data_IF_885696796056
#
_entry.id   IF_885696796056
#
_cell.length_a   1.000
_cell.length_b   1.000
_cell.length_c   1.000
_cell.angle_alpha   90.00
_cell.angle_beta   90.00
_cell.angle_gamma   90.00
#
_symmetry.space_group_name_H-M   'P 1'
#
loop_
_entity.id
_entity.type
_entity.pdbx_description
1 polymer ?
#
# COMPACT_ATOMS: atom_id res chain seq x y z
N UNK A 1 -1.06 10.73 31.01
CA UNK A 1 -0.72 12.55 30.86
C UNK A 1 0.44 12.26 30.15
N UNK A 2 0.51 12.54 28.67
CA UNK A 2 1.87 12.41 28.49
C UNK A 2 2.70 13.64 28.67
N UNK A 3 1.98 14.75 28.60
CA UNK A 3 2.38 15.98 28.28
C UNK A 3 2.71 16.74 29.82
N UNK A 4 2.69 15.84 30.57
CA UNK A 4 3.15 16.67 32.30
C UNK A 4 4.68 16.25 32.38
N UNK A 5 5.58 17.50 32.63
CA UNK A 5 6.89 16.82 32.89
C UNK A 5 7.44 15.45 33.23
N UNK A 6 7.12 14.95 34.26
CA UNK A 6 7.07 13.51 34.61
C UNK A 6 6.89 12.50 33.79
N UNK A 7 5.77 12.32 33.06
CA UNK A 7 5.39 11.75 32.12
C UNK A 7 6.28 12.34 30.61
N UNK A 8 6.55 13.08 30.06
CA UNK A 8 7.58 13.34 28.83
C UNK A 8 8.93 12.88 29.44
N UNK A 9 9.12 12.59 30.47
CA UNK A 9 10.59 12.82 31.15
C UNK A 9 10.81 10.95 30.68
N UNK A 10 9.71 10.29 30.99
CA UNK A 10 9.88 8.99 31.16
C UNK A 10 9.97 8.19 29.82
N UNK A 11 8.95 9.07 28.79
CA UNK A 11 9.14 8.61 27.45
C UNK A 11 10.30 9.01 27.02
N UNK A 12 10.79 10.10 27.01
CA UNK A 12 12.49 10.45 26.55
C UNK A 12 13.36 9.06 27.10
N UNK A 13 12.92 9.27 27.80
CA UNK A 13 14.23 8.25 28.94
C UNK A 13 14.02 6.86 28.25
N UNK A 14 13.32 6.53 28.44
CA UNK A 14 12.59 5.01 27.71
C UNK A 14 12.96 5.03 26.15
N UNK A 15 12.53 6.03 25.14
CA UNK A 15 12.99 6.08 24.18
C UNK A 15 14.97 5.97 23.63
N UNK A 16 15.55 7.25 24.45
CA UNK A 16 16.73 7.04 24.44
C UNK A 16 17.68 5.87 24.90
N UNK A 17 16.87 4.78 25.95
CA UNK A 17 17.09 3.59 26.29
C UNK A 17 17.86 2.97 25.00
N UNK A 18 16.54 2.69 24.29
CA UNK A 18 15.84 1.59 23.38
C UNK A 18 16.85 2.24 22.16
N UNK A 19 17.18 3.07 21.61
CA UNK A 19 18.57 3.64 20.62
C UNK A 19 19.83 3.23 21.10
N UNK A 20 20.27 4.31 22.21
CA UNK A 20 21.58 4.07 22.90
C UNK A 20 21.88 2.16 23.31
N UNK A 21 21.02 2.21 23.82
CA UNK A 21 21.53 0.44 24.58
C UNK A 21 20.76 -0.49 23.85
N UNK A 22 19.84 -0.69 23.28
CA UNK A 22 18.84 -1.49 22.70
C UNK A 22 19.15 -1.69 20.92
N UNK A 23 20.14 -0.43 20.09
CA UNK A 23 20.38 0.25 18.86
C UNK A 23 19.17 -0.11 18.16
N UNK A 24 18.00 0.60 18.63
CA UNK A 24 16.29 0.27 17.87
C UNK A 24 16.60 1.95 16.94
N UNK A 25 16.32 1.59 15.69
CA UNK A 25 16.25 2.84 14.83
C UNK A 25 15.43 3.38 14.31
N UNK A 26 14.10 3.19 15.41
CA UNK A 26 12.70 4.06 15.17
C UNK A 26 11.90 3.28 15.81
N UNK A 27 10.90 3.92 15.75
CA UNK A 27 9.02 3.94 16.75
C UNK A 27 8.23 3.93 15.73
N UNK A 28 7.37 2.71 16.10
CA UNK A 28 6.04 3.33 15.54
C UNK A 28 5.25 3.29 16.83
N UNK A 29 4.44 4.63 16.84
CA UNK A 29 4.17 5.10 18.18
C UNK A 29 2.10 4.48 18.39
N UNK A 30 1.80 3.56 18.92
CA UNK A 30 0.41 3.16 18.82
C UNK A 30 -0.25 4.46 19.45
N UNK A 31 -1.88 4.51 18.84
CA UNK A 31 -2.86 5.65 19.41
C UNK A 31 -2.19 6.94 19.31
N UNK A 32 -1.07 7.37 18.15
CA UNK A 32 -0.23 8.67 18.49
C UNK A 32 -0.59 9.45 18.76
N UNK A 33 -2.04 9.88 18.56
CA UNK A 33 -3.46 11.11 19.03
C UNK A 33 -3.08 10.91 20.18
N UNK A 34 -3.14 10.33 21.43
CA UNK A 34 -3.01 10.02 22.81
C UNK A 34 -1.58 11.32 23.18
N UNK A 35 -0.97 11.42 22.61
CA UNK A 35 0.86 11.92 22.96
C UNK A 35 0.57 13.60 22.43
N UNK A 36 -0.49 13.62 22.04
CA UNK A 36 -0.97 15.26 21.63
C UNK A 36 -2.27 15.52 22.38
N UNK A 37 -3.00 14.85 23.79
CA UNK A 37 -3.68 15.26 24.55
C UNK A 37 -2.78 15.86 25.72
N UNK A 38 -3.66 16.81 26.09
CA UNK A 38 -3.11 17.91 27.95
C UNK A 38 -3.88 17.18 28.95
N UNK A 39 -3.53 17.83 29.89
CA UNK A 39 -4.53 17.03 30.83
C UNK A 39 -5.82 16.89 31.20
N UNK A 40 -6.55 17.88 30.36
CA UNK A 40 -8.19 18.09 30.28
C UNK A 40 -8.42 16.86 29.50
N UNK A 41 -7.41 16.84 28.28
CA UNK A 41 -7.97 15.67 27.20
C UNK A 41 -7.75 16.41 25.96
N UNK A 42 -8.11 17.47 26.08
CA UNK A 42 -8.27 18.23 25.11
C UNK A 42 -6.55 17.73 24.18
N UNK A 43 -6.99 18.00 22.77
CA UNK A 43 -5.57 17.76 22.01
C UNK A 43 -4.95 19.16 21.97
N UNK A 44 -3.55 18.93 21.92
CA UNK A 44 -2.48 20.33 21.85
C UNK A 44 -2.00 20.52 20.47
N UNK A 45 -2.29 21.95 20.09
CA UNK A 45 -1.70 22.30 18.98
C UNK A 45 0.33 21.70 19.33
N UNK A 46 0.64 22.10 20.18
CA UNK A 46 2.35 22.05 20.37
C UNK A 46 2.06 21.09 21.54
N UNK A 47 2.18 19.72 21.24
CA UNK A 47 2.59 18.96 22.54
C UNK A 47 3.86 18.59 22.82
N UNK A 48 4.27 19.19 24.33
CA UNK A 48 5.58 18.94 24.59
C UNK A 48 5.97 18.08 24.51
N UNK A 49 5.78 16.52 24.32
CA UNK A 49 6.58 15.44 24.31
C UNK A 49 6.66 15.13 22.79
N UNK A 50 5.89 15.23 21.95
CA UNK A 50 5.97 14.91 20.44
C UNK A 50 7.31 16.00 20.23
N UNK A 51 7.18 17.28 20.77
CA UNK A 51 8.48 18.09 20.09
C UNK A 51 9.93 17.83 20.77
N UNK A 52 9.94 17.32 22.03
CA UNK A 52 10.52 17.07 22.70
C UNK A 52 11.23 15.50 21.94
N UNK A 53 10.64 14.80 21.80
CA UNK A 53 10.92 13.09 20.47
C UNK A 53 11.72 14.26 19.18
N UNK A 54 11.13 15.21 18.54
CA UNK A 54 11.37 15.57 17.73
C UNK A 54 12.51 16.30 17.42
N UNK A 55 12.72 16.98 18.54
CA UNK A 55 14.19 18.05 18.59
C UNK A 55 14.91 17.77 20.06
N UNK A 56 15.36 16.20 20.16
CA UNK A 56 16.00 15.91 20.91
C UNK A 56 17.27 14.94 19.98
N UNK A 57 18.70 15.91 20.82
CA UNK A 57 19.79 15.15 19.20
C UNK A 57 20.00 13.29 19.43
N UNK A 58 19.73 12.90 20.53
CA UNK A 58 19.95 11.47 20.13
C UNK A 58 18.90 10.61 19.11
N UNK A 59 17.44 10.91 19.91
CA UNK A 59 16.34 10.52 18.89
C UNK A 59 16.54 11.25 17.67
N UNK A 60 16.86 12.57 16.87
CA UNK A 60 17.01 12.95 15.88
C UNK A 60 16.85 12.21 14.64
N UNK A 61 17.89 11.32 14.37
CA UNK A 61 17.85 10.40 13.48
C UNK A 61 17.01 9.06 13.78
N UNK A 62 16.43 9.09 14.35
CA UNK A 62 15.30 8.03 14.64
C UNK A 62 14.11 8.03 13.86
N UNK A 63 13.92 7.30 13.24
CA UNK A 63 12.26 7.17 12.57
C UNK A 63 11.44 7.37 13.36
N UNK A 64 10.34 8.05 13.51
CA UNK A 64 9.01 8.18 14.12
C UNK A 64 7.41 8.03 13.12
N UNK A 65 7.07 7.32 13.75
CA UNK A 65 5.70 7.17 12.79
C UNK A 65 4.44 6.94 13.72
N UNK A 66 3.69 7.64 13.36
CA UNK A 66 2.41 8.03 14.46
C UNK A 66 1.21 7.09 13.77
N UNK A 67 0.39 6.00 14.45
CA UNK A 67 -0.93 5.83 14.49
C UNK A 67 -1.73 7.30 14.41
N UNK A 68 -2.30 7.81 13.58
CA UNK A 68 -2.31 9.23 14.15
C UNK A 68 -4.35 9.45 14.30
N UNK A 69 -4.80 8.49 15.39
CA UNK A 69 -5.80 8.53 15.96
C UNK A 69 -5.77 7.90 17.05
N UNK A 70 -6.84 8.30 17.72
CA UNK A 70 -7.11 7.37 18.81
C UNK A 70 -8.66 7.15 19.08
N UNK A 71 -8.97 5.62 20.24
CA UNK A 71 -10.33 5.36 20.60
C UNK A 71 -11.37 6.62 20.74
N UNK A 72 -10.95 7.54 21.51
CA UNK A 72 -11.98 8.52 21.94
C UNK A 72 -12.27 9.71 20.38
N UNK A 73 -11.92 9.17 19.34
CA UNK A 73 -12.26 9.84 17.98
C UNK A 73 -11.42 10.85 17.80
N UNK A 74 -10.65 10.99 18.44
CA UNK A 74 -9.49 11.98 17.67
C UNK A 74 -9.07 11.55 16.15
N UNK A 75 -8.93 12.08 15.17
CA UNK A 75 -8.34 11.49 13.74
C UNK A 75 -7.65 12.86 13.12
N UNK A 76 -5.69 12.72 13.38
CA UNK A 76 -5.22 13.44 12.75
C UNK A 76 -4.37 13.04 11.54
N UNK A 77 -4.78 12.18 10.74
CA UNK A 77 -4.01 11.65 9.54
C UNK A 77 -3.71 12.96 8.93
N UNK A 78 -2.76 13.47 8.35
CA UNK A 78 -2.20 14.46 7.41
C UNK A 78 -2.12 15.59 8.16
N UNK A 79 -2.31 15.55 9.83
CA UNK A 79 -2.44 17.11 10.94
C UNK A 79 -1.84 16.63 12.00
N UNK A 80 -0.83 15.62 12.17
CA UNK A 80 0.04 14.85 13.31
C UNK A 80 0.82 16.46 13.69
N UNK A 81 0.96 16.27 15.02
CA UNK A 81 2.01 17.35 15.61
C UNK A 81 3.09 16.81 15.13
N UNK A 82 4.17 17.62 14.85
CA UNK A 82 5.71 17.49 14.37
C UNK A 82 5.82 17.89 13.01
N UNK A 83 6.83 17.81 12.40
CA UNK A 83 7.01 17.85 10.80
C UNK A 83 8.17 16.74 10.43
N UNK A 84 8.72 16.22 10.70
CA UNK A 84 9.18 14.76 10.69
C UNK A 84 8.93 13.18 10.97
N UNK A 85 7.36 13.20 10.96
CA UNK A 85 6.62 11.92 11.58
C UNK A 85 6.35 11.56 10.07
N UNK A 86 6.22 10.47 10.06
CA UNK A 86 5.30 9.30 8.76
C UNK A 86 4.59 9.44 9.83
N UNK A 87 3.23 8.91 9.25
CA UNK A 87 1.84 8.60 9.24
C UNK A 87 1.51 7.40 8.74
N UNK A 88 0.65 6.19 9.97
CA UNK A 88 -0.13 5.20 9.34
C UNK A 88 -1.11 5.78 8.01
N UNK A 89 -0.87 5.72 6.71
CA UNK A 89 -2.00 5.95 6.37
C UNK A 89 -3.48 5.17 5.99
N UNK A 90 -4.70 5.33 6.95
CA UNK A 90 -5.34 4.42 6.92
C UNK A 90 -6.56 5.12 5.89
N UNK A 91 -6.46 6.22 4.68
CA UNK A 91 -6.76 6.64 3.55
C UNK A 91 -6.12 6.42 2.51
N UNK A 92 -5.04 5.35 2.76
CA UNK A 92 -4.80 4.67 1.70
C UNK A 92 -4.80 3.33 1.33
N UNK A 93 -5.15 2.73 2.71
CA UNK A 93 -5.60 1.18 2.68
C UNK A 93 -7.23 1.21 2.55
N UNK A 94 -8.02 2.62 2.85
CA UNK A 94 -9.13 2.33 2.44
C UNK A 94 -9.41 2.40 1.24
N UNK A 95 -9.27 3.15 0.65
CA UNK A 95 -9.29 3.94 -0.90
C UNK A 95 -9.08 2.50 -1.73
N UNK A 96 -8.14 1.94 -1.70
CA UNK A 96 -7.61 0.76 -2.13
C UNK A 96 -8.06 -0.29 -1.96
N UNK A 97 -8.31 -0.89 -1.06
CA UNK A 97 -9.18 -1.73 -0.76
C UNK A 97 -10.42 -2.04 -1.31
N UNK A 98 -11.56 -0.16 -1.34
CA UNK A 98 -12.68 -0.14 -2.25
C UNK A 98 -12.18 -0.47 -3.60
N UNK A 99 -10.96 0.20 -4.24
CA UNK A 99 -10.81 -0.41 -5.35
C UNK A 99 -10.86 -1.42 -5.91
N UNK A 100 -10.29 -2.32 -5.37
CA UNK A 100 -9.59 -3.61 -5.51
C UNK A 100 -10.85 -4.41 -5.54
N UNK A 101 -11.93 -4.18 -4.48
CA UNK A 101 -13.60 -4.57 -4.51
C UNK A 101 -13.90 -4.47 -5.84
N UNK A 102 -14.15 -3.30 -6.36
CA UNK A 102 -14.27 -2.77 -7.35
C UNK A 102 -15.65 -1.98 -7.01
N UNK A 103 -15.71 -0.96 -5.96
CA UNK A 103 -16.19 -0.07 -5.57
C UNK A 103 -16.36 1.17 -6.76
N UNK A 104 -17.23 1.70 -7.59
CA UNK A 104 -17.12 2.61 -8.32
C UNK A 104 -16.66 3.85 -7.65
N UNK A 105 -15.89 5.02 -8.66
CA UNK A 105 -16.22 6.07 -8.42
C UNK A 105 -15.04 6.72 -7.56
N UNK A 106 -14.42 5.75 -7.50
CA UNK A 106 -13.03 6.08 -6.70
C UNK A 106 -11.37 6.69 -7.11
N UNK A 107 -11.51 6.98 -8.55
CA UNK A 107 -10.32 7.17 -9.57
C UNK A 107 -9.42 8.30 -8.90
N UNK A 108 -10.37 9.27 -8.16
CA UNK A 108 -9.45 10.69 -8.16
C UNK A 108 -8.62 10.21 -6.87
N UNK A 109 -9.54 9.75 -5.63
CA UNK A 109 -8.77 9.62 -4.85
C UNK A 109 -7.81 8.06 -4.29
N UNK A 110 -7.99 6.90 -5.53
CA UNK A 110 -7.13 6.09 -5.81
C UNK A 110 -5.70 6.73 -6.33
N UNK A 111 -5.95 7.91 -7.26
CA UNK A 111 -4.42 8.45 -8.01
C UNK A 111 -4.06 9.48 -6.36
N UNK A 112 -4.39 9.74 -6.42
CA UNK A 112 -4.23 10.83 -4.62
C UNK A 112 -3.36 9.98 -4.23
N UNK A 113 -3.95 8.90 -3.71
CA UNK A 113 -3.18 7.36 -2.93
C UNK A 113 -2.42 7.03 -3.36
N UNK A 114 -1.89 6.78 -4.71
CA UNK A 114 -1.15 5.99 -5.46
C UNK A 114 0.08 7.12 -5.34
N UNK A 115 0.33 8.20 -5.34
CA UNK A 115 1.11 9.93 -6.21
C UNK A 115 1.36 10.01 -4.38
N UNK A 116 1.59 9.34 -3.22
CA UNK A 116 2.32 9.82 -1.89
C UNK A 116 1.00 10.50 -1.35
N UNK A 117 0.17 10.59 -1.85
CA UNK A 117 -1.46 11.50 -0.89
C UNK A 117 -0.85 12.88 -0.63
N UNK A 118 -0.58 13.45 -1.51
CA UNK A 118 -0.21 14.62 -1.26
C UNK A 118 -1.34 16.00 -1.12
N UNK A 119 -2.62 15.84 -0.97
CA UNK A 119 -3.34 16.71 -0.82
C UNK A 119 -3.82 16.04 1.13
N UNK A 120 -2.97 15.06 1.59
CA UNK A 120 -2.96 15.14 3.23
C UNK A 120 -1.61 15.53 3.47
N UNK A 121 -0.72 15.64 2.53
CA UNK A 121 0.82 15.80 3.26
C UNK A 121 1.43 17.34 2.49
N UNK A 122 0.92 16.87 1.49
CA UNK A 122 2.00 18.26 1.02
C UNK A 122 1.54 19.73 1.07
N UNK A 123 0.49 20.16 1.81
CA UNK A 123 0.30 21.31 2.04
C UNK A 123 1.02 21.89 3.45
N UNK A 124 1.52 20.89 4.17
CA UNK A 124 2.23 21.15 5.47
C UNK A 124 3.80 21.10 4.74
N UNK A 125 4.36 20.91 4.06
CA UNK A 125 5.85 20.95 3.56
C UNK A 125 5.93 19.60 3.32
N UNK A 126 5.21 18.68 4.18
CA UNK A 126 6.05 17.10 4.13
C UNK A 126 5.81 16.09 3.13
N UNK A 127 6.34 15.15 2.40
CA UNK A 127 7.04 14.40 1.49
C UNK A 127 6.24 13.19 1.11
N UNK A 128 6.30 12.47 0.44
CA UNK A 128 5.77 11.51 0.11
C UNK A 128 5.92 10.34 1.32
N UNK A 129 7.34 10.84 1.89
CA UNK A 129 7.85 9.40 2.92
C UNK A 129 6.86 9.70 4.36
N UNK A 130 6.26 10.84 4.60
CA UNK A 130 5.74 10.75 5.41
C UNK A 130 4.22 9.84 5.87
N UNK A 131 3.77 9.25 4.14
CA UNK A 131 2.58 8.35 4.39
C UNK A 131 3.20 6.75 4.19
N UNK A 132 2.84 6.17 4.89
CA UNK A 132 2.99 4.85 5.43
C UNK A 132 1.63 4.18 5.04
N UNK A 133 2.11 3.78 3.39
CA UNK A 133 0.97 2.89 2.60
C UNK A 133 1.00 1.47 3.54
N UNK A 134 -0.39 0.79 3.32
CA UNK A 134 -0.33 -0.19 4.32
C UNK A 134 -1.77 -0.67 3.41
N UNK A 135 -2.04 -1.88 3.12
CA UNK A 135 -3.15 -2.76 3.20
C UNK A 135 -4.15 -3.53 3.83
N UNK A 136 -3.21 -3.81 4.95
CA UNK A 136 -3.58 -4.49 6.21
C UNK A 136 -2.58 -4.45 7.24
N UNK A 137 -2.93 -4.92 7.89
CA UNK A 137 -2.09 -4.38 9.50
C UNK A 137 -2.36 -6.06 10.43
N UNK A 138 -1.43 -5.76 11.70
CA UNK A 138 -1.79 -6.79 12.76
C UNK A 138 -3.54 -6.58 12.85
N UNK A 139 -3.83 -4.83 13.24
CA UNK A 139 -5.60 -4.91 13.67
C UNK A 139 -6.46 -5.06 11.73
N UNK A 140 -7.54 -6.05 12.06
CA UNK A 140 -8.12 -6.30 10.99
C UNK A 140 -8.12 -7.68 10.18
N UNK A 141 -8.25 -7.57 9.21
CA UNK A 141 -7.92 -9.12 8.46
C UNK A 141 -6.49 -8.78 7.88
N UNK A 142 -6.37 -10.34 7.89
CA UNK A 142 -4.99 -10.52 6.78
C UNK A 142 -5.35 -10.18 5.40
N UNK A 143 -4.27 -10.28 4.53
CA UNK A 143 -4.35 -9.85 3.07
C UNK A 143 -5.46 -10.97 2.58
N UNK A 144 -5.08 -12.32 2.52
CA UNK A 144 -6.01 -13.14 2.38
C UNK A 144 -6.77 -13.25 2.59
N UNK A 145 -7.67 -12.62 4.00
CA UNK A 145 -8.86 -12.85 4.42
C UNK A 145 -9.56 -11.60 4.20
N UNK A 146 -9.37 -10.88 3.70
CA UNK A 146 -9.98 -9.75 2.67
C UNK A 146 -10.52 -10.31 1.46
N UNK A 147 -10.17 -10.93 1.05
CA UNK A 147 -10.58 -11.75 0.20
C UNK A 147 -11.34 -12.84 -0.06
N UNK A 148 -11.59 -13.71 1.24
CA UNK A 148 -11.91 -14.84 1.43
C UNK A 148 -13.46 -14.70 2.52
N UNK A 149 -13.43 -12.85 3.01
CA UNK A 149 -14.21 -13.16 4.58
C UNK A 149 -15.40 -11.61 3.87
N UNK A 150 -16.80 -11.35 3.90
CA UNK A 150 -17.32 -10.51 3.79
C UNK A 150 -17.28 -10.04 5.33
N UNK A 151 -17.91 -10.56 6.25
CA UNK A 151 -18.14 -10.22 7.70
C UNK A 151 -17.17 -10.99 8.60
N UNK A 152 -16.74 -10.21 9.97
CA UNK A 152 -15.81 -11.20 10.97
C UNK A 152 -16.34 -11.96 11.40
N UNK A 153 -15.51 -12.74 11.92
CA UNK A 153 -15.65 -13.97 12.53
C UNK A 153 -14.46 -14.54 13.82
N UNK A 154 -15.13 -13.71 14.64
CA UNK A 154 -14.25 -13.33 15.79
C UNK A 154 -14.45 -14.11 17.37
N UNK A 155 -15.68 -14.93 16.87
CA UNK A 155 -16.80 -15.85 17.88
C UNK A 155 -15.24 -16.64 19.00
N UNK A 156 -14.06 -16.85 18.39
CA UNK A 156 -13.24 -17.74 19.31
C UNK A 156 -12.51 -16.26 20.46
N UNK A 157 -12.74 -15.56 20.46
CA UNK A 157 -12.16 -13.99 21.10
C UNK A 157 -12.85 -13.97 22.35
N UNK A 158 -14.38 -14.80 22.38
CA UNK A 158 -15.59 -14.82 23.62
C UNK A 158 -16.26 -13.50 24.02
N UNK A 159 -16.06 -12.62 23.43
CA UNK A 159 -17.02 -11.45 23.25
C UNK A 159 -18.61 -11.65 22.10
N UNK A 160 -18.71 -12.33 22.11
CA UNK A 160 -19.45 -13.05 20.89
C UNK A 160 -19.81 -12.31 19.95
N UNK A 161 -18.85 -12.13 19.14
CA UNK A 161 -18.39 -11.40 17.98
C UNK A 161 -18.67 -9.66 18.07
N UNK A 162 -18.89 -9.16 19.27
CA UNK A 162 -19.08 -7.70 18.90
C UNK A 162 -17.44 -6.73 18.99
N UNK A 163 -16.29 -7.73 19.21
CA UNK A 163 -14.83 -6.93 18.78
C UNK A 163 -14.41 -6.53 17.33
N UNK A 164 -13.84 -6.26 17.47
CA UNK A 164 -12.92 -5.99 15.83
C UNK A 164 -14.01 -4.82 14.92
N UNK A 165 -13.28 -4.85 13.55
CA UNK A 165 -14.55 -3.70 13.10
C UNK A 165 -15.31 -4.58 12.20
N UNK A 166 -16.35 -3.72 12.17
CA UNK A 166 -17.47 -4.20 10.87
C UNK A 166 -16.99 -3.89 9.80
N UNK A 167 -16.58 -2.37 9.52
CA UNK A 167 -16.67 -2.33 7.98
C UNK A 167 -14.93 -3.10 7.33
N UNK A 168 -15.01 -3.67 6.89
CA UNK A 168 -13.58 -4.04 6.74
C UNK A 168 -13.22 -4.08 4.97
N UNK A 169 -14.03 -3.03 4.41
CA UNK A 169 -13.88 -2.86 2.66
C UNK A 169 -13.70 -4.35 2.35
N UNK A 170 -14.13 -5.16 2.59
CA UNK A 170 -13.46 -6.44 2.37
C UNK A 170 -14.42 -7.13 1.26
N UNK A 171 -13.86 -8.21 0.31
CA UNK A 171 -14.99 -9.03 -0.79
C UNK A 171 -14.52 -10.45 -0.68
N UNK A 172 -15.51 -11.69 -0.31
CA UNK A 172 -15.24 -12.72 -0.28
C UNK A 172 -14.92 -13.32 -1.34
N UNK A 173 -14.70 -12.55 -2.75
CA UNK A 173 -15.01 -13.28 -3.78
C UNK A 173 -16.14 -14.30 -4.44
N UNK A 174 -17.08 -14.53 -4.09
CA UNK A 174 -18.16 -15.34 -3.95
C UNK A 174 -18.87 -16.24 -2.95
N UNK A 175 -17.75 -16.47 -2.41
CA UNK A 175 -17.93 -18.03 -1.15
C UNK A 175 -17.50 -17.15 0.21
N UNK A 176 -18.14 -17.17 1.04
CA UNK A 176 -17.73 -16.78 2.77
C UNK A 176 -16.67 -17.93 2.97
N UNK A 177 -15.51 -17.62 3.44
CA UNK A 177 -14.22 -18.27 3.85
C UNK A 177 -13.61 -19.37 2.66
N UNK A 178 -13.26 -20.43 3.34
CA UNK A 178 -12.46 -21.62 2.33
C UNK A 178 -13.15 -21.85 1.51
N UNK A 179 -13.00 -22.32 -0.18
CA UNK A 179 -13.49 -23.53 -0.99
C UNK A 179 -13.06 -24.20 -1.68
N UNK A 180 -13.61 -25.16 -2.16
CA UNK A 180 -12.77 -25.92 -3.27
C UNK A 180 -13.19 -25.49 -4.54
N UNK A 181 -13.82 -24.34 -4.64
CA UNK A 181 -14.06 -23.55 -6.20
C UNK A 181 -12.61 -23.37 -6.56
N UNK A 182 -12.23 -23.57 -7.81
CA UNK A 182 -10.66 -23.13 -7.95
C UNK A 182 -10.85 -21.94 -8.58
N UNK A 183 -11.99 -21.90 -9.88
CA UNK A 183 -12.09 -20.21 -10.05
C UNK A 183 -12.35 -18.99 -8.86
N UNK A 184 -13.03 -19.28 -7.91
CA UNK A 184 -12.80 -18.43 -6.55
C UNK A 184 -11.04 -18.17 -6.25
N UNK A 185 -10.83 -19.38 -5.53
CA UNK A 185 -9.13 -19.25 -5.55
C UNK A 185 -8.34 -18.47 -6.39
N UNK A 186 -8.34 -19.04 -7.90
CA UNK A 186 -7.67 -18.24 -8.57
C UNK A 186 -8.02 -16.86 -8.48
N UNK A 187 -9.47 -16.50 -8.58
CA UNK A 187 -9.68 -14.59 -8.22
C UNK A 187 -9.20 -14.11 -6.93
N UNK A 188 -9.11 -14.69 -5.94
CA UNK A 188 -8.49 -14.46 -4.64
C UNK A 188 -6.80 -14.50 -4.61
N UNK A 189 -6.13 -14.90 -5.23
CA UNK A 189 -5.36 -15.38 -5.70
C UNK A 189 -4.21 -13.94 -6.55
N UNK A 190 -5.23 -13.65 -7.49
CA UNK A 190 -5.69 -12.42 -8.22
C UNK A 190 -5.82 -11.07 -7.89
N UNK A 191 -6.18 -11.46 -6.59
CA UNK A 191 -6.45 -9.88 -5.75
C UNK A 191 -5.50 -9.43 -4.92
N UNK A 192 -5.20 -10.65 -4.17
CA UNK A 192 -3.50 -10.69 -3.31
C UNK A 192 -2.80 -9.92 -4.02
N UNK A 193 -2.53 -10.83 -5.44
CA UNK A 193 -1.73 -9.65 -6.33
C UNK A 193 -1.99 -8.70 -6.76
N UNK A 194 -3.31 -8.18 -6.80
CA UNK A 194 -3.41 -6.65 -7.61
C UNK A 194 -3.19 -6.05 -6.42
N UNK A 195 -3.71 -6.06 -4.96
CA UNK A 195 -3.21 -4.95 -3.72
C UNK A 195 -2.00 -5.17 -3.57
N UNK A 196 -0.81 -5.93 -3.62
CA UNK A 196 0.67 -6.18 -3.49
C UNK A 196 0.97 -5.06 -4.65
N UNK A 197 0.53 -5.33 -5.82
CA UNK A 197 0.99 -4.93 -7.08
C UNK A 197 0.96 -3.32 -6.90
N UNK A 198 -0.46 -2.78 -6.41
CA UNK A 198 -0.78 -1.64 -6.23
C UNK A 198 -0.02 -0.92 -5.29
N UNK A 199 0.54 -1.35 -3.99
CA UNK A 199 1.41 -0.96 -2.76
C UNK A 199 2.47 -0.64 -3.32
N UNK A 200 3.56 -1.50 -4.15
CA UNK A 200 4.86 -1.75 -4.22
C UNK A 200 5.26 -0.71 -5.77
N UNK A 201 4.34 -0.22 -6.43
CA UNK A 201 3.80 0.62 -7.20
C UNK A 201 3.59 2.07 -6.93
N UNK A 202 2.89 2.28 -5.68
CA UNK A 202 2.91 3.73 -4.58
C UNK A 202 4.30 4.23 -4.67
N UNK A 203 3.48 5.80 -4.37
CA UNK A 203 4.86 7.03 -3.85
C UNK A 203 4.77 6.71 -2.80
N UNK A 204 5.10 6.94 -1.80
CA UNK A 204 5.55 6.65 0.21
C UNK A 204 6.34 5.12 0.19
N UNK A 205 6.06 4.80 1.75
CA UNK A 205 6.88 4.03 2.16
C UNK A 205 5.68 2.47 2.51
N UNK A 206 5.73 1.67 1.88
CA UNK A 206 5.34 0.43 1.97
C UNK A 206 5.25 -0.38 3.34
N UNK A 207 4.30 -0.45 3.77
CA UNK A 207 4.75 -1.92 4.94
C UNK A 207 3.92 -2.76 4.75
N UNK A 208 4.33 -3.89 4.26
CA UNK A 208 3.82 -5.42 4.90
C UNK A 208 3.60 -6.21 5.93
N UNK A 209 2.41 -6.80 6.38
CA UNK A 209 2.16 -7.07 7.41
C UNK A 209 2.62 -9.13 7.23
N UNK A 210 3.33 -9.49 8.53
CA UNK A 210 4.40 -11.05 8.14
C UNK A 210 3.29 -11.73 7.84
N UNK A 211 3.25 -12.44 6.67
CA UNK A 211 2.27 -14.09 6.70
C UNK A 211 1.37 -13.38 5.25
N UNK A 212 1.07 -12.09 5.13
CA UNK A 212 0.65 -11.95 3.66
C UNK A 212 1.76 -11.68 2.57
N UNK A 213 2.28 -12.57 2.77
CA UNK A 213 3.51 -12.24 1.30
C UNK A 213 3.01 -14.19 1.03
N UNK A 214 2.64 -15.29 2.11
CA UNK A 214 2.08 -16.53 1.68
C UNK A 214 0.87 -16.74 1.84
N UNK A 215 -0.11 -15.62 1.66
CA UNK A 215 -1.54 -16.15 2.14
C UNK A 215 -1.85 -16.75 3.47
N UNK A 216 -1.16 -16.10 4.21
CA UNK A 216 -2.25 -16.58 6.01
C UNK A 216 -2.85 -16.06 6.04
N UNK A 217 -3.87 -16.72 6.61
CA UNK A 217 -5.36 -16.62 6.98
C UNK A 217 -5.54 -16.72 8.34
N UNK A 218 -6.31 -16.06 9.07
CA UNK A 218 -6.37 -16.42 10.63
C UNK A 218 -8.23 -16.48 10.56
N UNK A 219 -9.11 -17.56 9.26
CA UNK A 219 -9.76 -17.97 9.69
C UNK A 219 -11.54 -16.70 9.23
N UNK A 220 -10.81 -15.50 9.13
CA UNK A 220 -12.07 -14.66 9.02
C UNK A 220 -11.94 -13.88 10.45
N UNK A 221 -11.20 -14.26 11.33
CA UNK A 221 -11.15 -13.45 12.81
C UNK A 221 -10.10 -12.15 12.85
N UNK A 222 -10.78 -10.58 12.47
CA UNK A 222 -9.84 -9.78 11.94
C UNK A 222 -9.56 -8.80 13.47
N UNK A 223 -9.60 -9.28 14.52
CA UNK A 223 -9.14 -9.10 15.75
C UNK A 223 -8.12 -10.18 16.89
N UNK A 224 -7.32 -10.84 16.44
CA UNK A 224 -7.01 -12.03 16.85
C UNK A 224 -6.14 -11.51 18.21
N UNK A 225 -6.00 -10.46 18.93
CA UNK A 225 -5.28 -9.99 19.76
C UNK A 225 -4.60 -11.07 21.43
N UNK A 226 -6.40 -11.99 21.59
CA UNK A 226 -6.21 -12.66 22.77
C UNK A 226 -5.37 -14.19 22.06
N UNK A 227 -4.79 -14.73 21.20
CA UNK A 227 -4.57 -15.85 20.72
C UNK A 227 -3.38 -16.02 20.73
N UNK A 228 -2.65 -17.27 21.37
CA UNK A 228 -1.28 -17.90 21.22
C UNK A 228 -1.27 -19.02 20.96
N UNK A 229 -2.13 -19.12 19.67
CA UNK A 229 -2.67 -20.24 18.93
C UNK A 229 -2.15 -20.66 17.24
N UNK A 230 -2.41 -21.34 16.78
CA UNK A 230 -2.50 -21.58 15.05
C UNK A 230 -3.16 -20.49 14.54
N UNK A 231 -4.10 -20.11 15.52
CA UNK A 231 -4.37 -18.45 14.43
C UNK A 231 -3.38 -17.68 14.57
N UNK A 232 -2.81 -16.87 14.75
CA UNK A 232 -1.64 -16.40 15.28
C UNK A 232 0.05 -17.12 14.42
N UNK A 233 0.60 -18.60 15.16
CA UNK A 233 1.33 -19.08 14.47
C UNK A 233 1.25 -18.72 12.93
N UNK A 234 2.72 -19.34 12.66
CA UNK A 234 3.18 -19.33 11.68
C UNK A 234 3.08 -20.94 10.76
N UNK A 235 2.48 -21.05 10.34
CA UNK A 235 2.12 -22.69 9.46
C UNK A 235 3.23 -22.97 8.98
N UNK A 236 4.75 -23.44 9.25
CA UNK A 236 5.83 -23.78 7.93
C UNK A 236 5.07 -24.93 6.95
N UNK A 237 4.55 -25.81 7.52
CA UNK A 237 4.11 -26.55 6.34
C UNK A 237 3.29 -26.29 5.23
N UNK A 238 2.33 -25.07 6.01
CA UNK A 238 1.14 -24.80 4.82
C UNK A 238 2.49 -23.34 4.23
N UNK A 239 3.47 -22.79 4.66
CA UNK A 239 4.14 -21.87 4.23
C UNK A 239 5.12 -22.38 2.59
N UNK A 240 5.22 -24.04 2.90
CA UNK A 240 6.05 -24.55 2.45
C UNK A 240 4.95 -25.14 0.85
N UNK A 241 3.70 -24.85 0.74
CA UNK A 241 3.01 -25.76 -0.03
C UNK A 241 3.27 -24.96 -1.55
N UNK A 242 3.12 -25.22 -2.14
CA UNK A 242 3.14 -24.90 -3.74
C UNK A 242 2.77 -23.36 -3.95
N UNK A 243 1.18 -23.32 -3.41
CA UNK A 243 0.62 -21.87 -3.19
C UNK A 243 0.88 -20.71 -2.63
N UNK A 244 1.51 -20.96 -1.67
CA UNK A 244 2.38 -20.13 -0.58
C UNK A 244 4.04 -19.60 -1.20
N UNK A 245 4.42 -20.90 -2.08
CA UNK A 245 5.45 -20.08 -2.43
C UNK A 245 5.66 -19.94 -3.72
N UNK A 246 4.43 -19.53 -4.94
CA UNK A 246 4.30 -19.20 -6.11
C UNK A 246 4.10 -18.19 -5.56
N UNK A 247 3.52 -17.25 -3.95
CA UNK A 247 3.05 -15.89 -3.88
C UNK A 247 4.16 -15.09 -3.08
N UNK A 248 5.29 -16.31 -2.54
CA UNK A 248 5.80 -15.38 -1.77
C UNK A 248 7.21 -15.22 -3.10
N UNK A 249 7.27 -15.91 -4.43
CA UNK A 249 7.95 -15.60 -5.05
C UNK A 249 7.33 -14.19 -6.10
N UNK A 250 6.14 -13.87 -6.17
CA UNK A 250 5.47 -13.24 -6.18
C UNK A 250 6.00 -11.75 -5.50
N UNK A 251 6.07 -11.79 -4.09
CA UNK A 251 5.80 -10.60 -3.42
C UNK A 251 7.10 -10.48 -3.51
N UNK A 252 8.89 -11.36 -3.49
CA UNK A 252 9.90 -11.21 -3.71
C UNK A 252 10.02 -10.72 -4.91
N UNK A 253 9.97 -10.82 -6.42
CA UNK A 253 9.79 -10.25 -7.40
C UNK A 253 9.28 -8.75 -7.33
N UNK A 254 8.16 -8.50 -7.40
CA UNK A 254 7.86 -7.44 -7.03
C UNK A 254 8.65 -6.40 -5.98
N UNK A 255 9.32 -6.51 -4.85
CA UNK A 255 10.18 -6.01 -3.85
C UNK A 255 11.47 -5.58 -4.72
N UNK A 256 12.07 -6.54 -5.38
CA UNK A 256 13.03 -6.35 -6.33
C UNK A 256 12.92 -5.54 -7.65
N UNK A 257 11.63 -5.22 -8.00
CA UNK A 257 11.61 -4.22 -9.18
C UNK A 257 11.51 -2.89 -8.28
N UNK A 258 10.34 -2.72 -7.47
CA UNK A 258 10.53 -1.52 -7.03
C UNK A 258 11.82 -1.10 -6.26
N UNK A 259 12.71 -1.73 -6.10
CA UNK A 259 14.37 -1.62 -6.00
C UNK A 259 15.03 -0.87 -6.78
N UNK A 260 14.51 -1.61 -7.70
CA UNK A 260 15.43 -1.43 -9.15
C UNK A 260 14.67 -0.31 -9.72
N UNK A 261 13.53 0.47 -9.73
CA UNK A 261 12.43 1.16 -10.01
C UNK A 261 12.34 2.26 -8.95
N UNK A 262 13.77 2.42 -7.79
CA UNK A 262 13.52 3.35 -7.15
C UNK A 262 13.48 5.05 -7.04
N UNK A 263 13.72 5.50 -8.63
CA UNK A 263 13.42 6.70 -8.81
C UNK A 263 12.12 7.38 -9.00
N UNK A 264 11.71 6.16 -9.76
CA UNK A 264 9.61 6.97 -9.63
C UNK A 264 9.02 6.72 -8.48
N UNK A 265 9.76 6.18 -7.22
CA UNK A 265 8.74 6.33 -6.11
C UNK A 265 10.00 7.03 -5.15
N UNK A 266 10.62 7.96 -5.48
CA UNK A 266 11.67 8.69 -5.13
C UNK A 266 10.30 10.12 -3.79
N UNK A 267 11.42 10.39 -2.49
CA UNK A 267 10.33 11.20 -1.67
C UNK A 267 9.90 12.75 -2.10
N UNK A 268 9.82 12.94 -3.34
CA UNK A 268 9.47 14.20 -3.74
C UNK A 268 7.97 13.98 -4.88
N UNK A 269 7.20 14.91 -4.49
CA UNK A 269 6.01 15.10 -5.38
C UNK A 269 6.68 15.07 -7.10
N UNK A 270 5.42 14.97 -7.72
CA UNK A 270 5.35 15.23 -9.10
C UNK A 270 5.60 16.68 -9.40
N UNK A 271 6.40 16.98 -10.17
CA UNK A 271 6.49 18.63 -10.47
C UNK A 271 5.62 18.59 -12.29
N UNK A 272 5.64 17.87 -12.72
CA UNK A 272 5.38 18.08 -14.37
C UNK A 272 6.90 18.06 -15.11
N UNK A 273 7.84 17.42 -14.56
CA UNK A 273 8.93 17.22 -15.53
C UNK A 273 9.00 16.27 -16.63
N UNK A 274 9.59 16.38 -17.44
CA UNK A 274 9.77 15.46 -19.01
C UNK A 274 11.15 15.22 -18.93
N UNK A 275 11.17 13.46 -18.99
CA UNK A 275 12.55 13.35 -19.79
C UNK A 275 12.78 13.32 -21.25
N UNK A 276 13.90 12.84 -21.61
CA UNK A 276 14.60 13.32 -23.22
C UNK A 276 13.88 12.51 -24.19
N UNK A 277 12.50 11.40 -23.72
CA UNK A 277 11.47 11.18 -24.89
C UNK A 277 10.12 11.69 -24.49
N UNK A 278 9.97 12.96 -24.04
CA UNK A 278 8.73 14.02 -23.40
C UNK A 278 7.91 13.29 -23.16
N UNK A 279 8.38 12.18 -21.94
CA UNK A 279 7.69 11.49 -20.86
C UNK A 279 7.43 12.14 -19.31
N UNK A 280 6.10 12.76 -19.17
CA UNK A 280 5.88 13.67 -17.63
C UNK A 280 6.20 12.77 -16.73
N UNK A 281 6.65 13.25 -15.77
CA UNK A 281 7.10 12.11 -14.22
C UNK A 281 5.81 11.35 -13.98
N UNK A 282 4.76 12.04 -14.46
CA UNK A 282 3.24 11.13 -14.24
C UNK A 282 2.67 11.66 -15.17
N UNK A 283 1.42 10.60 -16.20
CA UNK A 283 0.43 11.20 -16.73
C UNK A 283 -0.85 10.24 -16.79
N UNK A 284 -1.94 10.54 -16.47
CA UNK A 284 -3.09 9.96 -16.36
C UNK A 284 -3.54 9.20 -17.48
N UNK A 285 -4.52 8.07 -17.51
CA UNK A 285 -5.29 7.73 -18.95
C UNK A 285 -6.22 6.49 -18.42
N UNK A 286 -7.26 6.76 -18.89
CA UNK A 286 -8.34 4.97 -18.52
C UNK A 286 -7.86 3.71 -19.60
N UNK A 287 -8.86 3.25 -19.96
CA UNK A 287 -8.56 2.73 -20.91
C UNK A 287 -8.55 3.07 -22.55
N UNK A 288 -8.62 4.32 -22.55
CA UNK A 288 -8.37 5.43 -23.60
C UNK A 288 -6.91 6.56 -23.02
N UNK A 289 -6.14 5.90 -23.96
CA UNK A 289 -5.35 7.15 -23.49
C UNK A 289 -5.14 8.91 -23.46
N UNK A 290 -5.42 8.96 -22.25
CA UNK A 290 -5.36 10.45 -21.94
C UNK A 290 -6.92 10.83 -21.61
N UNK A 291 -7.73 9.84 -21.15
CA UNK A 291 -9.11 9.62 -20.88
C UNK A 291 -9.57 9.53 -19.31
N UNK A 292 -8.40 9.90 -18.30
CA UNK A 292 -8.99 9.28 -17.02
C UNK A 292 -10.08 9.68 -16.69
N UNK A 293 -11.08 8.69 -16.33
CA UNK A 293 -12.10 8.19 -15.43
C UNK A 293 -12.21 9.41 -14.43
N UNK A 294 -11.95 10.44 -14.27
CA UNK A 294 -11.93 10.88 -12.45
C UNK A 294 -13.60 11.57 -12.56
N UNK A 295 -14.30 12.01 -13.71
CA UNK A 295 -15.48 12.72 -13.45
C UNK A 295 -16.79 11.23 -13.96
N UNK A 296 -16.27 10.16 -13.87
CA UNK A 296 -17.18 9.22 -13.92
C UNK A 296 -17.65 8.38 -12.75
N UNK A 297 -19.13 8.38 -12.23
CA UNK A 297 -19.03 7.64 -10.88
C UNK A 297 -19.24 6.55 -11.09
N UNK A 298 -18.87 5.57 -12.24
CA UNK A 298 -19.02 4.36 -12.46
C UNK A 298 -17.19 3.54 -12.74
N UNK A 299 -16.28 4.60 -13.02
CA UNK A 299 -15.16 4.09 -13.67
C UNK A 299 -14.78 2.88 -12.34
N UNK A 300 -13.93 2.29 -12.87
CA UNK A 300 -13.33 0.94 -12.07
C UNK A 300 -11.91 0.65 -12.82
N UNK A 301 -11.36 1.71 -13.62
CA UNK A 301 -10.36 1.55 -14.12
C UNK A 301 -9.66 2.74 -14.35
N UNK A 302 -7.86 2.12 -14.14
CA UNK A 302 -7.58 3.72 -13.85
C UNK A 302 -5.74 3.09 -14.72
N UNK A 303 -5.70 3.61 -15.71
CA UNK A 303 -4.07 3.49 -16.50
C UNK A 303 -3.17 4.74 -16.04
N UNK A 304 -2.33 4.85 -16.07
CA UNK A 304 -1.37 6.08 -15.59
C UNK A 304 0.35 5.52 -16.11
N UNK A 305 1.12 6.54 -16.91
CA UNK A 305 2.70 6.55 -17.15
C UNK A 305 3.42 7.51 -16.60
N UNK A 306 4.43 6.65 -15.63
CA UNK A 306 5.55 6.84 -14.66
C UNK A 306 6.77 7.41 -15.71
N UNK A 307 7.28 8.72 -16.24
CA UNK A 307 8.33 8.71 -16.73
C UNK A 307 9.54 8.84 -16.05
N UNK A 308 10.74 8.36 -16.29
CA UNK A 308 12.04 8.17 -15.48
C UNK A 308 12.81 9.57 -15.55
N UNK A 309 12.56 10.41 -14.62
CA UNK A 309 13.31 11.79 -14.86
C UNK A 309 13.82 12.15 -13.67
N UNK A 310 14.65 10.93 -13.29
CA UNK A 310 15.76 11.18 -12.03
C UNK A 310 16.97 11.74 -13.16
N UNK A 311 17.96 12.54 -12.26
CA UNK A 311 19.16 13.40 -13.34
C UNK A 311 19.72 11.82 -13.32
N UNK A 312 20.36 11.17 -12.82
CA UNK A 312 21.16 9.86 -12.89
C UNK A 312 20.51 8.49 -13.75
N UNK A 313 20.19 8.49 -14.28
CA UNK A 313 19.50 8.19 -15.51
C UNK A 313 18.79 7.97 -16.81
N UNK A 314 18.84 6.93 -18.12
CA UNK A 314 19.11 7.39 -19.42
C UNK A 314 17.45 7.46 -19.74
N UNK A 315 16.40 7.97 -18.65
CA UNK A 315 15.14 8.21 -19.02
C UNK A 315 14.84 6.87 -19.18
N UNK A 316 15.30 5.84 -20.15
CA UNK A 316 14.62 4.94 -20.76
C UNK A 316 13.45 3.97 -19.70
N UNK A 317 13.76 4.09 -18.28
CA UNK A 317 13.41 3.08 -17.34
C UNK A 317 11.38 3.46 -17.43
N UNK A 318 10.82 4.07 -18.08
CA UNK A 318 9.47 4.53 -17.95
C UNK A 318 8.63 3.54 -17.18
N UNK A 319 7.36 3.25 -17.06
CA UNK A 319 6.47 2.56 -16.38
C UNK A 319 5.16 2.68 -16.59
N UNK A 320 4.24 1.82 -17.50
CA UNK A 320 3.35 2.34 -17.77
C UNK A 320 1.94 1.30 -16.94
N UNK A 321 0.83 1.25 -16.31
CA UNK A 321 0.76 0.64 -15.76
C UNK A 321 -1.16 0.53 -15.88
N UNK A 322 -1.74 -0.48 -16.33
CA UNK A 322 -3.10 -0.69 -16.51
C UNK A 322 -3.73 -1.28 -15.05
N UNK A 323 -4.86 -0.53 -14.89
CA UNK A 323 -5.56 -1.48 -13.71
C UNK A 323 -7.35 -1.83 -14.08
N UNK A 324 -7.53 -3.09 -14.04
CA UNK A 324 -9.28 -3.37 -14.30
C UNK A 324 -10.22 -4.16 -13.13
N UNK A 325 -10.51 -3.03 -12.53
CA UNK A 325 -11.67 -3.42 -11.40
C UNK A 325 -12.90 -3.85 -12.21
N UNK A 326 -13.00 -3.82 -13.23
CA UNK A 326 -14.78 -4.39 -13.91
C UNK A 326 -14.07 -5.88 -13.70
N UNK A 327 -15.42 -6.26 -14.08
CA UNK A 327 -15.61 -7.69 -13.96
C UNK A 327 -15.45 -7.93 -14.97
N UNK A 328 -15.52 -7.77 -16.07
CA UNK A 328 -15.17 -8.55 -17.77
C UNK A 328 -13.70 -7.64 -18.29
N UNK A 329 -13.16 -8.74 -19.47
CA UNK A 329 -11.81 -7.71 -19.96
C UNK A 329 -12.29 -6.57 -20.62
N UNK A 330 -10.70 -5.28 -20.69
CA UNK A 330 -11.42 -4.15 -21.22
C UNK A 330 -10.05 -3.78 -21.90
N UNK A 331 -9.76 -3.49 -23.18
CA UNK A 331 -9.24 -3.29 -24.27
C UNK A 331 -8.48 -2.06 -24.22
N UNK A 332 -6.90 -1.54 -23.38
CA UNK A 332 -6.63 -0.87 -22.98
C UNK A 332 -5.97 -0.26 -24.12
N UNK A 333 -5.77 0.94 -24.16
CA UNK A 333 -4.86 1.39 -25.05
C UNK A 333 -3.13 2.13 -24.67
N UNK A 334 -2.09 1.64 -25.60
CA UNK A 334 -1.08 1.26 -24.49
C UNK A 334 -0.33 2.92 -25.60
N UNK A 335 0.06 3.84 -24.48
CA UNK A 335 0.76 5.02 -25.03
C UNK A 335 2.22 4.75 -26.02
N UNK A 336 2.26 5.49 -26.90
CA UNK A 336 3.14 5.07 -27.96
C UNK A 336 4.54 6.45 -27.51
N UNK A 337 5.52 6.53 -27.85
CA UNK A 337 6.75 7.31 -27.51
C UNK A 337 8.00 6.84 -29.21
N UNK A 338 8.07 7.21 -29.18
CA UNK A 338 9.34 7.30 -30.20
C UNK A 338 10.68 6.87 -29.37
N UNK A 339 11.07 6.05 -30.11
CA UNK A 339 12.28 5.34 -29.45
C UNK A 339 12.44 4.49 -28.62
N UNK A 340 11.18 3.50 -28.03
CA UNK A 340 11.02 3.48 -26.99
C UNK A 340 9.74 2.11 -27.38
N UNK A 341 10.22 0.62 -26.29
CA UNK A 341 9.36 -0.13 -27.25
C UNK A 341 8.83 -0.61 -25.63
N UNK A 342 7.40 -1.09 -25.60
CA UNK A 342 6.42 -1.91 -24.37
C UNK A 342 7.33 -3.10 -23.89
N UNK A 343 7.31 -3.47 -22.80
CA UNK A 343 7.74 -5.14 -22.55
C UNK A 343 6.45 -5.30 -21.12
N UNK A 344 6.03 -6.24 -21.13
CA UNK A 344 5.11 -6.61 -20.21
C UNK A 344 5.93 -7.59 -19.36
N UNK A 345 6.17 -7.01 -17.92
CA UNK A 345 6.65 -6.83 -16.67
C UNK A 345 5.51 -7.90 -15.59
N UNK A 346 4.63 -7.29 -15.27
CA UNK A 346 3.66 -7.99 -14.81
C UNK A 346 2.17 -8.13 -15.19
N UNK A 347 1.60 -9.18 -15.06
CA UNK A 347 0.15 -9.24 -15.69
C UNK A 347 -0.38 -10.34 -14.46
N UNK A 348 -0.98 -9.91 -13.48
CA UNK A 348 -1.52 -10.75 -12.28
C UNK A 348 -2.95 -11.80 -12.89
N UNK A 349 -3.40 -11.79 -14.04
CA UNK A 349 -4.18 -12.55 -14.37
C UNK A 349 -3.48 -13.93 -14.66
N UNK A 350 -2.10 -14.13 -15.25
CA UNK A 350 -1.86 -15.14 -15.57
C UNK A 350 -1.04 -15.95 -14.43
N UNK A 351 -0.84 -17.18 -14.55
CA UNK A 351 -0.30 -18.44 -13.87
C UNK A 351 1.08 -17.93 -13.40
N UNK A 352 1.45 -18.40 -12.14
CA UNK A 352 2.97 -18.23 -11.64
C UNK A 352 3.45 -18.93 -13.05
N UNK A 353 4.92 -18.93 -13.75
CA UNK A 353 5.26 -17.63 -13.58
C UNK A 353 5.75 -16.63 -14.44
N UNK A 354 4.71 -16.73 -14.81
CA UNK A 354 4.12 -15.86 -15.83
C UNK A 354 3.92 -14.48 -15.49
N UNK A 355 3.22 -14.73 -14.21
CA UNK A 355 2.15 -13.07 -13.68
C UNK A 355 3.49 -12.22 -13.33
N UNK A 356 4.79 -12.45 -13.31
CA UNK A 356 5.69 -11.36 -12.70
C UNK A 356 7.48 -12.12 -13.27
N UNK A 357 7.73 -11.72 -14.67
CA UNK A 357 9.02 -12.06 -14.87
C UNK A 357 10.14 -11.57 -14.68
N UNK A 358 11.25 -12.02 -14.83
CA UNK A 358 12.78 -11.50 -15.11
C UNK A 358 12.87 -10.73 -16.31
N UNK A 359 14.00 -9.39 -15.81
CA UNK A 359 13.82 -8.08 -16.94
C UNK A 359 14.24 -8.71 -18.34
N UNK A 360 15.21 -9.89 -18.42
CA UNK A 360 15.59 -10.70 -19.78
C UNK A 360 14.20 -11.20 -20.32
N UNK A 361 12.70 -11.39 -19.23
CA UNK A 361 12.18 -12.43 -20.30
C UNK A 361 10.53 -11.72 -20.08
N UNK A 362 11.00 -10.54 -19.95
CA UNK A 362 9.24 -9.67 -20.28
C UNK A 362 9.10 -9.93 -21.80
N UNK A 363 7.90 -9.77 -22.45
CA UNK A 363 7.53 -10.15 -23.63
C UNK A 363 7.53 -8.68 -23.93
N UNK A 364 7.90 -8.86 -25.33
CA UNK A 364 7.51 -7.32 -25.93
C UNK A 364 6.16 -7.10 -26.03
N UNK A 365 5.67 -6.11 -26.41
CA UNK A 365 4.17 -5.94 -27.14
C UNK A 365 4.33 -4.67 -27.69
N UNK A 366 3.90 -5.49 -29.20
CA UNK A 366 3.99 -5.03 -30.43
C UNK A 366 2.61 -4.15 -30.75
N UNK A 367 1.72 -4.21 -30.62
CA UNK A 367 0.49 -4.19 -30.63
C UNK A 367 -0.11 -2.43 -29.86
N UNK A 368 -0.91 -1.48 -30.08
CA UNK A 368 -0.73 -0.31 -29.36
C UNK A 368 -1.93 -0.57 -28.22
N UNK A 369 -2.56 -1.79 -28.50
CA UNK A 369 -3.67 -2.03 -27.03
C UNK A 369 -2.99 -3.31 -26.51
N UNK A 370 -3.73 -3.58 -25.26
CA UNK A 370 -3.78 -4.75 -24.56
C UNK A 370 -5.18 -4.78 -23.88
N UNK A 371 -5.63 -6.41 -23.92
CA UNK A 371 -6.63 -6.73 -23.17
C UNK A 371 -6.44 -7.31 -21.56
N UNK A 372 -6.56 -6.15 -21.12
CA UNK A 372 -6.51 -6.31 -19.58
C UNK A 372 -7.80 -7.18 -18.61
N UNK A 373 -7.54 -8.21 -18.77
CA UNK A 373 -8.75 -9.32 -18.33
C UNK A 373 -9.47 -8.81 -16.89
N UNK A 374 -10.80 -9.26 -16.65
CA UNK A 374 -11.48 -8.78 -15.48
C UNK A 374 -10.56 -8.77 -13.83
N UNK A 375 -10.54 -7.77 -13.22
CA UNK A 375 -9.91 -7.68 -11.59
C UNK A 375 -8.56 -7.86 -11.78
N UNK A 376 -8.01 -7.52 -13.18
CA UNK A 376 -6.56 -7.34 -12.97
C UNK A 376 -5.78 -6.13 -13.17
N UNK A 377 -4.33 -6.57 -13.11
CA UNK A 377 -3.36 -5.58 -13.59
C UNK A 377 -2.09 -5.80 -14.12
N UNK A 378 -1.82 -5.07 -15.03
CA UNK A 378 -0.69 -5.25 -16.06
C UNK A 378 0.36 -4.21 -15.90
N UNK A 379 1.62 -4.07 -15.93
CA UNK A 379 2.34 -3.31 -16.02
C UNK A 379 3.69 -3.92 -16.88
N UNK A 380 3.74 -2.96 -17.75
CA UNK A 380 4.14 -2.98 -18.68
C UNK A 380 5.78 -1.60 -18.58
N UNK A 381 7.06 -1.97 -19.22
CA UNK A 381 7.86 -1.06 -18.77
C UNK A 381 8.74 -0.97 -20.02
N UNK A 382 9.24 0.50 -20.32
CA UNK A 382 9.85 0.89 -21.28
C UNK A 382 11.24 0.36 -21.65
N UNK A 383 11.66 0.12 -22.48
CA UNK A 383 13.18 0.37 -23.17
C UNK A 383 13.71 0.69 -24.73
N UNK A 384 14.68 1.50 -24.57
CA UNK A 384 14.44 2.12 -25.73
C UNK A 384 15.05 0.89 -26.91
N UNK A 385 14.57 1.58 -28.03
CA UNK A 385 14.89 0.44 -29.48
C UNK A 385 15.90 0.12 -29.65
N UNK A 386 16.47 -1.04 -30.40
CA UNK A 386 17.94 -1.44 -30.52
C UNK A 386 17.90 -0.86 -32.02
#
# INVERSE_FOLDING_TARGET
NCNHPVGEKLILDSLRFWVEEMHVDGFRFDEGSVLSRGESGAPMEHPPVIWAIELDDVLAKSKVIAEAWDAAGLYQIGYFPGARWAEWNGKYRDAIRGFVKGDPGLISEVASRITGSSDLYQWHREEPVNSINFITAHDGFTLYDLTAYNEKHNWANGEGNNDGINDNVSWNCGVEGETDDQWINDLRARQVKNFATIMMISMGVPMIVAGDEFKRSQGGNNNTYCHDNEINWFNWDKINSSDSQEMIRFWSKLINKRLRFKSHFSGRYFSGKTNRFNISDIHWHGPVVNQPGWDDPQARCLAYTLGDTADDTDGANNIHVMMNMYWDAIDFEIPQFDGLDWYRSIDTSLRSPDDIVDYDQQVKINDQRYVVTGRSIVVLLSRETT
#
